data_IF_674225492046
#
_entry.id   IF_674225492046
#
_cell.length_a   1.000
_cell.length_b   1.000
_cell.length_c   1.000
_cell.angle_alpha   90.00
_cell.angle_beta   90.00
_cell.angle_gamma   90.00
#
_symmetry.space_group_name_H-M   'P 1'
#
loop_
_entity.id
_entity.type
_entity.pdbx_description
1 polymer ?
#
# COMPACT_ATOMS: atom_id res chain seq x y z
N UNK A 1 32.17 29.58 -3.79
CA UNK A 1 33.21 29.17 -2.76
C UNK A 1 33.04 29.18 -1.34
N UNK A 2 32.62 31.29 -1.29
CA UNK A 2 32.58 31.24 0.46
C UNK A 2 30.91 30.78 0.96
N UNK A 3 30.31 31.18 0.23
CA UNK A 3 28.63 30.65 0.75
C UNK A 3 28.38 29.45 0.53
N UNK A 4 28.79 28.45 -0.06
CA UNK A 4 28.75 26.93 -0.13
C UNK A 4 29.71 26.16 1.51
N UNK A 5 30.56 27.10 1.86
CA UNK A 5 31.81 26.80 2.90
C UNK A 5 30.80 26.67 4.14
N UNK A 6 30.40 28.31 3.92
CA UNK A 6 29.52 28.12 5.41
C UNK A 6 28.02 27.76 5.60
N UNK A 7 27.81 27.20 4.41
CA UNK A 7 26.40 25.94 4.35
C UNK A 7 26.36 24.76 4.75
N UNK A 8 28.26 24.14 4.47
CA UNK A 8 28.48 23.26 5.09
C UNK A 8 28.64 23.06 6.82
N UNK A 9 29.52 24.29 6.89
CA UNK A 9 29.37 24.73 8.44
C UNK A 9 28.91 24.16 9.39
N UNK A 10 27.54 25.44 9.02
CA UNK A 10 25.79 25.05 9.19
C UNK A 10 25.22 24.19 9.38
N UNK A 11 25.91 23.04 8.26
CA UNK A 11 25.37 21.53 7.96
C UNK A 11 25.48 21.05 9.02
N UNK A 12 27.28 20.81 9.49
CA UNK A 12 27.39 19.97 9.98
C UNK A 12 27.27 20.23 11.49
N UNK A 13 26.80 21.31 12.43
CA UNK A 13 26.60 22.26 13.53
C UNK A 13 24.86 21.81 13.64
N UNK A 14 24.12 21.89 12.16
CA UNK A 14 22.79 21.57 12.54
C UNK A 14 22.33 20.05 12.25
N UNK A 15 23.70 19.28 11.78
CA UNK A 15 23.47 18.25 12.17
C UNK A 15 23.74 17.74 13.82
N UNK A 16 24.70 17.88 13.91
CA UNK A 16 24.94 17.75 15.86
C UNK A 16 24.08 18.73 16.57
N UNK A 17 23.70 19.45 16.39
CA UNK A 17 22.34 20.02 17.31
C UNK A 17 20.77 19.19 16.99
N UNK A 18 20.65 18.85 16.09
CA UNK A 18 19.81 17.66 15.74
C UNK A 18 19.69 16.58 16.81
N UNK A 19 20.78 15.96 16.71
CA UNK A 19 21.63 14.33 17.58
C UNK A 19 20.82 14.91 19.40
N UNK A 20 21.51 16.33 19.50
CA UNK A 20 21.31 16.27 20.56
C UNK A 20 19.93 16.82 20.96
N UNK A 21 19.14 16.66 19.92
CA UNK A 21 17.81 17.38 20.28
C UNK A 21 16.44 16.25 19.70
N UNK A 22 16.96 15.03 19.30
CA UNK A 22 16.37 13.89 19.09
C UNK A 22 14.81 13.84 19.87
N UNK A 23 14.78 13.78 21.12
CA UNK A 23 14.01 13.81 22.13
C UNK A 23 12.62 14.94 22.15
N UNK A 24 13.22 16.08 21.23
CA UNK A 24 11.71 17.53 20.95
C UNK A 24 11.25 17.11 19.38
N UNK A 25 10.34 16.53 19.09
CA UNK A 25 9.82 16.06 17.80
C UNK A 25 9.34 17.42 17.14
N UNK A 26 9.00 18.62 17.83
CA UNK A 26 8.85 20.13 17.86
C UNK A 26 10.21 21.03 17.13
N UNK A 27 11.19 20.84 17.31
CA UNK A 27 12.14 21.70 17.67
C UNK A 27 12.76 20.62 16.09
N UNK A 28 12.96 19.26 15.90
CA UNK A 28 13.17 19.30 14.73
C UNK A 28 12.56 19.01 13.54
N UNK A 29 10.71 19.26 13.63
CA UNK A 29 10.49 19.70 12.64
C UNK A 29 10.09 21.41 12.53
N UNK A 30 11.03 22.33 13.51
CA UNK A 30 11.39 23.90 12.71
C UNK A 30 12.90 23.73 12.08
N UNK A 31 13.66 23.38 12.76
CA UNK A 31 15.13 22.57 12.46
C UNK A 31 14.79 22.57 10.51
N UNK A 32 14.26 21.21 10.72
CA UNK A 32 14.10 20.53 9.01
C UNK A 32 13.26 21.44 8.17
N UNK A 33 12.34 22.65 8.62
CA UNK A 33 11.73 23.23 7.51
C UNK A 33 12.47 24.24 7.40
N UNK A 34 13.22 24.79 7.96
CA UNK A 34 14.27 25.62 7.60
C UNK A 34 15.10 25.24 6.71
N UNK A 35 15.93 24.82 7.17
CA UNK A 35 16.70 23.68 6.17
C UNK A 35 16.44 23.48 5.07
N UNK A 36 15.23 23.05 4.88
CA UNK A 36 14.78 22.66 3.70
C UNK A 36 14.42 24.15 2.48
N UNK A 37 14.10 24.82 3.70
CA UNK A 37 14.12 26.20 2.64
C UNK A 37 15.04 26.72 2.39
N UNK A 38 16.41 26.58 2.84
CA UNK A 38 17.68 26.59 2.46
C UNK A 38 18.20 26.15 1.49
N UNK A 39 17.65 24.78 0.97
CA UNK A 39 18.62 23.68 0.42
C UNK A 39 17.99 23.35 -0.55
N UNK A 40 16.23 23.44 -0.77
CA UNK A 40 15.62 23.13 -2.01
C UNK A 40 15.91 23.19 -3.40
N UNK A 41 16.34 24.58 -3.80
CA UNK A 41 16.67 24.60 -5.04
C UNK A 41 17.91 24.48 -5.43
N UNK A 42 19.12 24.51 -4.72
CA UNK A 42 20.47 24.08 -5.21
C UNK A 42 21.10 22.94 -4.39
N UNK A 43 20.91 22.39 -3.42
CA UNK A 43 21.88 21.53 -2.39
C UNK A 43 20.45 20.10 -2.06
N UNK A 44 20.20 19.57 -2.86
CA UNK A 44 19.09 18.85 -2.98
C UNK A 44 20.06 17.52 -2.55
N UNK A 45 21.24 17.33 -2.69
CA UNK A 45 21.85 16.11 -2.52
C UNK A 45 22.25 16.25 -0.73
N UNK A 46 22.40 17.13 -0.43
CA UNK A 46 23.11 18.14 1.11
C UNK A 46 21.62 17.68 1.70
N UNK A 47 20.30 17.86 1.30
CA UNK A 47 19.04 17.50 2.24
C UNK A 47 18.75 16.19 2.20
N UNK A 48 18.86 15.36 0.90
CA UNK A 48 19.21 13.97 0.81
C UNK A 48 19.82 13.06 2.50
N UNK A 49 21.07 13.48 2.59
CA UNK A 49 22.22 13.57 3.48
C UNK A 49 21.64 13.34 5.23
N UNK A 50 20.84 14.34 5.16
CA UNK A 50 20.47 15.08 6.07
C UNK A 50 19.32 13.96 7.13
N UNK A 51 18.50 13.80 5.71
CA UNK A 51 17.22 12.83 6.21
C UNK A 51 17.67 11.57 6.53
N UNK A 52 18.76 11.25 5.37
CA UNK A 52 19.09 9.79 5.79
C UNK A 52 19.99 9.66 7.17
N UNK A 53 20.43 10.53 7.64
CA UNK A 53 21.58 10.73 9.07
C UNK A 53 20.39 10.69 9.92
N UNK A 54 19.33 11.82 10.28
CA UNK A 54 18.47 11.63 11.13
C UNK A 54 17.79 10.03 11.03
N UNK A 55 17.13 9.94 9.75
CA UNK A 55 16.36 8.23 9.82
C UNK A 55 17.52 7.39 10.88
N UNK A 56 19.17 7.66 10.41
CA UNK A 56 19.59 6.35 10.96
C UNK A 56 19.89 6.43 12.24
N UNK A 57 20.46 7.95 12.63
CA UNK A 57 20.28 8.23 14.29
C UNK A 57 19.31 7.78 14.96
N UNK A 58 17.77 8.19 14.53
CA UNK A 58 16.33 7.52 14.85
C UNK A 58 16.37 6.71 15.20
N UNK A 59 16.78 6.00 13.94
CA UNK A 59 16.79 4.14 14.52
C UNK A 59 17.68 3.22 15.25
N UNK A 60 19.16 4.01 15.51
CA UNK A 60 19.87 3.75 16.37
C UNK A 60 19.29 3.94 18.10
N UNK A 61 18.70 4.97 18.65
CA UNK A 61 17.92 5.41 19.35
C UNK A 61 17.16 4.75 19.67
N UNK A 62 16.12 4.11 18.95
CA UNK A 62 15.29 3.37 19.29
C UNK A 62 15.26 2.43 19.34
N UNK A 63 16.62 1.36 18.69
CA UNK A 63 17.46 0.45 18.75
C UNK A 63 17.43 -0.08 20.82
N UNK A 64 18.53 1.23 20.66
CA UNK A 64 18.84 1.06 22.17
C UNK A 64 17.72 1.33 23.46
N UNK A 65 16.59 2.17 22.96
CA UNK A 65 15.25 1.96 24.07
C UNK A 65 14.56 1.11 24.06
N UNK A 66 14.47 0.57 22.87
CA UNK A 66 13.94 -0.62 22.90
C UNK A 66 14.54 -1.80 23.45
N UNK A 67 15.67 -2.25 23.26
CA UNK A 67 16.65 -3.05 24.05
C UNK A 67 16.33 -3.45 25.45
N UNK A 68 15.44 -2.20 26.69
CA UNK A 68 15.02 -2.21 27.63
C UNK A 68 14.21 -3.06 28.01
N UNK A 69 12.90 -2.74 26.79
CA UNK A 69 11.49 -3.85 26.58
C UNK A 69 11.44 -5.19 26.32
N UNK A 70 10.94 -5.96 26.65
CA UNK A 70 10.64 -7.14 26.21
C UNK A 70 9.51 -6.83 24.64
N UNK A 71 9.68 -7.60 23.82
CA UNK A 71 9.07 -7.23 22.62
C UNK A 71 7.16 -7.55 22.44
N UNK A 72 7.43 -8.25 23.33
CA UNK A 72 5.36 -8.82 23.75
C UNK A 72 5.02 -7.56 24.35
N UNK A 73 5.52 -7.01 25.39
CA UNK A 73 4.70 -6.03 25.94
C UNK A 73 5.23 -4.93 24.74
N UNK A 74 6.03 -4.68 24.28
CA UNK A 74 5.81 -3.29 23.04
C UNK A 74 4.49 -3.78 22.37
N UNK A 75 4.63 -4.79 22.05
CA UNK A 75 3.63 -5.29 20.96
C UNK A 75 1.92 -5.09 21.56
N UNK A 76 1.71 -5.74 22.62
CA UNK A 76 0.74 -5.24 23.76
C UNK A 76 -0.03 -4.11 23.69
N UNK A 77 1.35 -3.26 24.09
CA UNK A 77 0.88 -1.34 24.43
C UNK A 77 0.17 -0.88 23.76
N UNK A 78 -1.00 -0.16 24.13
CA UNK A 78 -2.01 0.01 23.13
C UNK A 78 -1.58 1.09 21.92
N UNK A 79 -2.42 1.02 21.40
CA UNK A 79 -2.01 2.21 20.33
C UNK A 79 -2.10 3.76 20.77
N UNK A 80 -1.46 4.71 20.23
CA UNK A 80 -0.66 5.72 20.12
C UNK A 80 -2.35 6.63 20.70
N UNK A 81 -3.28 6.82 20.13
CA UNK A 81 -4.29 6.97 20.08
C UNK A 81 -5.54 6.31 20.50
N UNK A 82 -5.65 5.39 21.28
CA UNK A 82 -6.75 4.57 21.36
C UNK A 82 -7.69 5.84 22.51
N UNK A 83 -8.23 6.48 22.03
CA UNK A 83 -9.40 7.46 22.06
C UNK A 83 -10.37 7.25 23.15
N UNK A 84 -10.15 6.31 23.84
CA UNK A 84 -11.48 5.69 24.49
C UNK A 84 -10.84 5.78 26.01
N UNK A 85 -10.99 6.47 26.72
CA UNK A 85 -10.06 6.94 28.31
C UNK A 85 -11.11 6.04 29.35
N UNK A 86 -12.09 5.00 29.03
CA UNK A 86 -12.77 4.48 29.74
C UNK A 86 -12.56 2.70 29.87
N UNK A 87 -12.04 2.51 28.28
CA UNK A 87 -11.86 1.13 28.24
C UNK A 87 -10.14 1.22 28.85
N UNK A 88 -9.25 1.95 28.29
CA UNK A 88 -7.91 2.41 29.08
C UNK A 88 -7.56 2.02 30.47
N UNK A 89 -8.84 3.10 31.27
CA UNK A 89 -8.50 3.47 32.67
C UNK A 89 -9.25 1.46 33.06
N UNK A 90 -10.32 1.03 32.29
CA UNK A 90 -10.64 -0.10 32.88
C UNK A 90 -9.80 -1.36 32.68
N UNK A 91 -8.92 -1.37 31.87
CA UNK A 91 -7.90 -2.42 31.58
C UNK A 91 -6.64 -1.85 32.61
N UNK A 92 -6.40 -0.93 32.39
CA UNK A 92 -5.36 -0.85 33.44
C UNK A 92 -5.36 -0.78 35.07
N UNK A 93 -6.73 -0.61 35.44
CA UNK A 93 -7.13 -0.38 36.49
C UNK A 93 -6.53 -1.79 37.70
N UNK A 94 -6.21 -2.70 37.02
CA UNK A 94 -5.47 -3.86 37.95
C UNK A 94 -3.72 -3.74 37.25
N UNK A 95 -3.12 -2.64 37.01
CA UNK A 95 -1.94 -2.65 36.52
C UNK A 95 -0.88 -1.60 37.38
N UNK A 96 -0.16 -2.00 37.75
CA UNK A 96 0.88 -1.30 39.05
C UNK A 96 1.46 0.08 38.46
N UNK A 97 1.81 1.33 39.43
CA UNK A 97 2.00 2.39 38.70
C UNK A 97 3.02 2.32 38.03
N UNK A 98 4.06 1.61 38.41
CA UNK A 98 5.30 1.12 37.81
C UNK A 98 5.22 0.85 36.22
N UNK A 99 4.31 0.00 36.15
CA UNK A 99 3.80 -0.60 34.54
C UNK A 99 3.64 0.02 33.61
N UNK A 100 1.90 1.10 34.44
CA UNK A 100 1.60 2.19 33.79
C UNK A 100 2.80 3.24 33.49
N UNK A 101 3.74 3.17 33.79
CA UNK A 101 5.23 4.31 33.83
C UNK A 101 5.62 3.87 32.41
N UNK A 102 5.98 2.24 32.53
CA UNK A 102 6.67 1.51 31.28
C UNK A 102 5.94 1.87 30.04
N UNK A 103 4.62 1.80 29.99
CA UNK A 103 3.45 1.33 28.71
C UNK A 103 3.66 2.46 28.65
N UNK A 104 3.66 3.77 29.13
CA UNK A 104 3.65 5.50 28.72
C UNK A 104 4.78 5.94 28.11
N UNK A 105 6.21 5.01 29.01
CA UNK A 105 7.56 5.75 28.41
C UNK A 105 7.74 5.02 26.64
N UNK A 106 7.18 3.54 26.63
CA UNK A 106 7.26 2.84 25.14
C UNK A 106 6.44 3.17 24.30
N UNK A 107 5.51 3.90 24.48
CA UNK A 107 4.32 4.92 23.90
C UNK A 107 4.84 5.99 23.39
N UNK A 108 5.65 6.80 24.29
CA UNK A 108 6.16 7.91 23.80
C UNK A 108 7.61 7.46 23.11
N UNK A 109 8.26 6.59 23.16
CA UNK A 109 9.41 6.20 22.42
C UNK A 109 8.69 5.75 21.14
N UNK A 110 7.76 5.10 20.72
CA UNK A 110 7.04 4.93 19.41
C UNK A 110 6.61 5.98 18.61
N UNK A 111 5.80 6.81 19.30
CA UNK A 111 5.30 8.39 18.83
C UNK A 111 6.36 9.05 18.18
N UNK A 112 7.27 8.88 19.11
CA UNK A 112 8.66 10.25 18.60
C UNK A 112 8.90 9.43 16.95
N UNK A 113 9.26 8.25 16.86
CA UNK A 113 9.67 7.85 15.90
C UNK A 113 8.84 7.38 14.57
N UNK A 114 7.62 7.48 15.02
CA UNK A 114 6.27 8.04 13.91
C UNK A 114 6.29 9.02 13.68
N UNK A 115 6.44 9.83 14.54
CA UNK A 115 6.28 11.62 13.63
C UNK A 115 7.60 11.99 13.10
N UNK A 116 8.70 11.43 13.39
CA UNK A 116 10.26 11.50 12.88
C UNK A 116 9.63 11.00 11.32
N UNK A 117 9.90 9.84 11.22
CA UNK A 117 9.03 9.40 9.50
C UNK A 117 8.18 9.94 8.75
N UNK A 118 7.15 10.08 9.85
CA UNK A 118 6.28 11.19 8.66
C UNK A 118 6.60 12.53 8.54
N UNK A 119 7.47 12.99 9.60
CA UNK A 119 8.30 14.55 9.33
C UNK A 119 8.95 14.44 8.00
N UNK A 120 9.59 13.25 7.84
CA UNK A 120 10.97 12.69 6.48
C UNK A 120 9.51 12.80 5.21
N UNK A 121 8.80 11.97 5.35
CA UNK A 121 7.58 11.78 4.16
C UNK A 121 7.29 13.31 3.92
N UNK A 122 6.77 13.97 4.98
CA UNK A 122 6.21 15.30 4.67
C UNK A 122 7.45 16.34 3.83
N UNK A 123 8.55 16.29 4.26
CA UNK A 123 9.60 17.02 3.64
C UNK A 123 9.60 16.41 2.56
N UNK A 124 9.80 15.27 1.58
CA UNK A 124 10.46 15.01 0.53
C UNK A 124 9.47 14.39 -0.35
N UNK A 125 7.71 14.58 0.06
CA UNK A 125 6.70 14.03 -0.76
C UNK A 125 6.66 14.99 -2.17
N UNK A 126 7.00 15.71 -2.34
CA UNK A 126 6.79 16.98 -3.46
C UNK A 126 8.02 16.77 -4.58
N UNK A 127 9.29 16.70 -4.17
CA UNK A 127 10.59 16.55 -4.42
C UNK A 127 11.06 15.20 -5.13
N UNK A 128 11.06 15.70 -6.84
CA UNK A 128 11.60 14.26 -7.60
C UNK A 128 12.93 13.82 -7.60
N UNK A 129 13.95 14.88 -6.81
CA UNK A 129 15.08 14.42 -6.64
C UNK A 129 15.25 13.19 -5.22
N UNK A 130 14.55 13.30 -4.74
CA UNK A 130 14.57 12.74 -3.63
C UNK A 130 13.09 11.33 -3.35
N UNK A 131 12.93 11.04 -4.68
CA UNK A 131 11.81 9.99 -4.62
C UNK A 131 12.29 8.41 -3.89
N UNK A 132 13.49 8.31 -4.46
CA UNK A 132 14.28 6.85 -3.65
C UNK A 132 13.73 7.41 -1.75
N UNK A 133 14.41 8.29 -1.64
CA UNK A 133 14.19 8.36 -0.11
C UNK A 133 12.98 8.78 0.24
N UNK A 134 11.91 9.03 -0.02
CA UNK A 134 10.60 8.68 0.64
C UNK A 134 9.57 7.14 -0.13
N UNK A 135 10.41 6.53 -0.90
CA UNK A 135 9.98 5.51 -0.92
C UNK A 135 11.07 4.84 0.18
N UNK A 136 11.85 4.44 0.42
CA UNK A 136 13.00 3.84 1.46
C UNK A 136 12.23 4.49 3.15
N UNK A 137 11.75 5.77 3.10
CA UNK A 137 11.27 5.97 4.48
C UNK A 137 10.03 5.22 4.65
N UNK A 138 9.17 5.16 3.39
CA UNK A 138 7.74 4.82 3.77
C UNK A 138 8.07 3.25 4.02
N UNK A 139 8.73 2.42 3.05
CA UNK A 139 8.92 1.02 3.69
C UNK A 139 9.19 0.80 5.10
N UNK A 140 10.00 1.73 5.25
CA UNK A 140 10.66 1.15 7.15
C UNK A 140 9.61 1.52 8.00
N UNK A 141 8.69 2.94 7.35
CA UNK A 141 7.44 3.15 8.07
C UNK A 141 6.02 1.76 8.29
N UNK A 142 6.18 1.21 7.37
CA UNK A 142 5.25 0.15 7.52
C UNK A 142 5.33 -0.94 7.82
N UNK A 143 6.94 -1.17 7.48
CA UNK A 143 7.70 -2.06 8.37
C UNK A 143 7.97 -1.95 9.95
N UNK A 144 7.79 -1.01 10.54
CA UNK A 144 7.46 -0.41 11.83
C UNK A 144 6.07 -0.91 11.86
N UNK A 145 5.17 -0.53 11.24
CA UNK A 145 3.96 -0.49 11.71
C UNK A 145 3.45 -1.90 11.47
N UNK A 146 3.54 -2.70 11.05
CA UNK A 146 3.78 -4.39 10.74
C UNK A 146 4.68 -5.05 11.94
N UNK A 147 5.84 -4.61 12.26
CA UNK A 147 6.25 -5.02 13.36
C UNK A 147 5.97 -5.28 14.82
N UNK A 148 5.31 -3.78 14.99
CA UNK A 148 4.59 -3.62 16.21
C UNK A 148 3.31 -3.64 16.36
N UNK A 149 2.37 -4.03 15.29
CA UNK A 149 1.35 -4.44 15.18
C UNK A 149 0.45 -2.90 15.38
N UNK A 150 0.99 -2.11 14.83
CA UNK A 150 0.10 -0.62 15.02
C UNK A 150 -1.12 -0.33 14.34
N UNK A 151 -1.96 -0.66 14.10
CA UNK A 151 -3.31 -0.43 13.02
C UNK A 151 -3.49 0.73 13.52
N UNK A 152 -3.81 1.48 13.99
CA UNK A 152 -4.49 2.84 13.93
C UNK A 152 -3.81 3.97 13.04
N UNK A 153 -2.42 4.07 13.35
CA UNK A 153 -1.53 4.22 13.13
C UNK A 153 -1.15 4.05 11.52
N UNK A 154 -1.36 2.85 11.04
CA UNK A 154 -1.40 2.65 9.56
C UNK A 154 -2.83 3.19 9.09
N UNK A 155 -3.83 3.46 9.54
CA UNK A 155 -4.91 3.56 9.20
C UNK A 155 -4.65 5.38 9.04
N UNK A 156 -4.38 5.53 9.63
CA UNK A 156 -3.87 7.51 9.52
C UNK A 156 -3.37 7.91 8.51
N UNK A 157 -1.96 6.46 8.81
CA UNK A 157 -1.40 6.69 7.58
C UNK A 157 -1.11 6.71 6.03
N UNK A 158 -2.27 5.79 5.90
CA UNK A 158 -3.02 5.41 4.79
C UNK A 158 -3.76 6.51 4.11
N UNK A 159 -5.09 7.02 5.20
CA UNK A 159 -5.56 8.27 4.82
C UNK A 159 -5.03 9.08 4.41
N UNK A 160 -3.21 9.56 4.72
CA UNK A 160 -2.49 10.73 4.19
C UNK A 160 -2.10 10.23 3.09
N UNK A 161 -1.74 9.29 2.90
CA UNK A 161 -1.38 8.90 1.54
C UNK A 161 -2.64 8.98 0.65
N UNK A 162 -4.10 8.72 0.51
CA UNK A 162 -4.79 9.00 -0.49
C UNK A 162 -5.35 10.58 0.03
N UNK A 163 -5.29 11.38 0.68
CA UNK A 163 -5.34 12.81 0.97
C UNK A 163 -4.42 13.20 -0.05
N UNK A 164 -3.04 12.74 -0.08
CA UNK A 164 -2.10 13.13 -0.84
C UNK A 164 -1.99 13.19 -2.31
N UNK A 165 -3.05 12.04 -2.89
CA UNK A 165 -3.14 11.99 -3.96
C UNK A 165 -4.01 12.73 -4.64
N UNK A 166 -5.17 13.16 -3.83
CA UNK A 166 -6.31 14.02 -4.38
C UNK A 166 -6.13 15.59 -3.99
N UNK A 167 -4.72 15.70 -3.24
CA UNK A 167 -4.17 16.97 -3.49
C UNK A 167 -2.94 17.37 -4.59
N UNK A 168 -2.43 16.29 -5.24
CA UNK A 168 -1.89 16.03 -5.95
C UNK A 168 -2.53 16.36 -7.59
N UNK A 169 -3.73 15.65 -7.64
CA UNK A 169 -4.11 15.66 -8.31
C UNK A 169 -5.76 17.08 -9.11
N UNK A 170 -5.63 17.95 -7.97
CA UNK A 170 -5.90 19.64 -7.55
C UNK A 170 -5.22 20.17 -7.81
N UNK A 171 -3.67 19.96 -8.23
CA UNK A 171 -2.60 21.03 -8.11
C UNK A 171 -2.13 21.79 -9.63
N UNK A 172 -2.54 22.50 -9.56
CA UNK A 172 -2.02 23.28 -11.25
C UNK A 172 -0.69 24.02 -10.65
N UNK A 173 0.62 23.08 -10.98
CA UNK A 173 1.70 23.39 -10.75
C UNK A 173 2.37 24.52 -12.40
N UNK A 174 2.64 25.22 -11.98
CA UNK A 174 3.64 25.69 -12.87
C UNK A 174 5.11 25.36 -12.97
N UNK A 175 5.31 24.39 -13.90
CA UNK A 175 6.58 23.56 -13.77
C UNK A 175 7.80 24.26 -14.10
N UNK A 176 7.43 25.33 -14.98
CA UNK A 176 8.61 26.10 -15.05
C UNK A 176 9.62 27.04 -14.55
N UNK A 177 8.16 27.22 -13.17
CA UNK A 177 8.78 27.72 -12.40
C UNK A 177 9.30 26.89 -10.61
N UNK A 178 8.59 25.79 -10.70
CA UNK A 178 9.22 24.98 -9.68
C UNK A 178 9.83 23.54 -10.53
N UNK A 179 10.20 23.47 -10.88
CA UNK A 179 11.24 22.22 -11.75
C UNK A 179 11.39 21.18 -11.00
N UNK A 180 11.41 21.12 -9.72
CA UNK A 180 12.09 20.45 -8.52
C UNK A 180 10.74 19.72 -8.13
N UNK A 181 9.56 19.69 -8.45
CA UNK A 181 8.18 19.47 -7.81
C UNK A 181 7.38 18.14 -8.73
N UNK A 182 7.13 16.96 -7.87
CA UNK A 182 6.79 15.76 -9.06
C UNK A 182 5.65 15.96 -9.96
N UNK A 183 5.70 15.70 -10.72
CA UNK A 183 4.69 15.37 -11.81
C UNK A 183 3.70 14.32 -12.32
N UNK A 184 2.18 14.09 -12.27
CA UNK A 184 1.46 12.89 -12.36
C UNK A 184 1.41 12.67 -13.79
N UNK A 185 2.12 12.99 -14.41
CA UNK A 185 2.65 13.07 -16.30
C UNK A 185 3.69 12.17 -16.35
N UNK A 186 4.63 12.53 -15.67
CA UNK A 186 6.02 11.83 -15.42
C UNK A 186 5.44 10.36 -15.04
N UNK A 187 6.25 9.07 -16.24
CA UNK A 187 6.07 7.90 -16.21
C UNK A 187 7.01 7.54 -14.89
N UNK A 188 8.08 7.88 -14.96
CA UNK A 188 8.67 7.06 -13.14
C UNK A 188 8.20 7.83 -12.32
N UNK A 189 8.05 8.63 -12.15
CA UNK A 189 7.04 9.38 -11.49
C UNK A 189 5.70 8.60 -10.56
N UNK A 190 4.61 8.33 -11.53
CA UNK A 190 3.54 7.60 -11.79
C UNK A 190 3.57 5.86 -11.37
N UNK A 191 5.22 5.34 -11.76
CA UNK A 191 5.51 3.75 -11.61
C UNK A 191 5.88 4.02 -9.82
N UNK A 192 6.17 4.62 -9.63
CA UNK A 192 7.00 5.13 -8.61
C UNK A 192 5.70 5.27 -7.35
N UNK A 193 5.00 6.10 -7.71
CA UNK A 193 3.94 6.52 -6.66
C UNK A 193 2.56 5.73 -6.54
N UNK A 194 3.12 4.21 -7.82
CA UNK A 194 1.84 3.28 -7.77
C UNK A 194 2.63 2.00 -7.22
N UNK A 195 3.68 2.16 -6.89
CA UNK A 195 4.77 1.10 -6.11
C UNK A 195 4.64 1.12 -4.73
N UNK A 196 4.56 2.28 -4.14
CA UNK A 196 3.92 2.65 -2.80
C UNK A 196 2.97 2.42 -2.48
N UNK A 197 1.96 2.67 -3.22
CA UNK A 197 0.32 2.03 -3.02
C UNK A 197 0.37 0.58 -2.84
N UNK A 198 1.06 0.04 -3.66
CA UNK A 198 1.09 -1.65 -3.61
C UNK A 198 1.93 -1.69 -2.32
N UNK A 199 3.11 -1.58 -1.86
CA UNK A 199 3.36 -1.61 -0.66
C UNK A 199 2.66 -1.30 0.74
N UNK A 200 2.08 -0.38 0.91
CA UNK A 200 0.59 0.18 1.07
C UNK A 200 -0.32 -0.77 1.51
N UNK A 201 -1.07 -1.20 0.44
CA UNK A 201 -1.84 -2.41 0.30
C UNK A 201 -1.49 -3.80 0.78
N UNK A 202 -0.42 -4.00 0.49
CA UNK A 202 0.29 -4.97 1.52
C UNK A 202 0.01 -5.36 2.83
N UNK A 203 0.78 -4.32 3.51
CA UNK A 203 0.91 -3.99 4.52
C UNK A 203 -0.43 -4.51 5.46
N UNK A 204 -1.62 -3.04 4.69
CA UNK A 204 -2.73 -3.63 5.03
C UNK A 204 -3.33 -4.72 5.16
N UNK A 205 -3.37 -5.47 4.02
CA UNK A 205 -3.76 -6.62 3.57
C UNK A 205 -3.14 -7.47 5.42
N UNK A 206 -2.23 -7.41 5.52
CA UNK A 206 -1.53 -8.41 6.89
C UNK A 206 -2.20 -7.62 7.48
N UNK A 207 -2.44 -6.65 8.40
CA UNK A 207 -3.37 -5.97 9.09
C UNK A 207 -4.65 -6.18 9.01
N UNK A 208 -5.18 -6.94 8.11
CA UNK A 208 -6.86 -6.97 7.63
C UNK A 208 -7.03 -5.66 7.58
N UNK A 209 -6.79 -5.00 7.11
CA UNK A 209 -7.57 -3.56 7.27
C UNK A 209 -8.21 -3.39 5.14
N UNK A 210 -9.01 -4.38 5.15
CA UNK A 210 -9.44 -4.65 3.81
C UNK A 210 -9.92 -3.29 2.76
N UNK A 211 -10.53 -2.74 4.07
CA UNK A 211 -11.34 -1.18 3.43
C UNK A 211 -10.57 -0.05 2.97
N UNK A 212 -9.35 -0.35 3.75
CA UNK A 212 -8.08 0.79 3.48
C UNK A 212 -7.18 0.16 2.48
N UNK A 213 -7.18 -1.05 2.21
CA UNK A 213 -6.72 -1.61 1.15
C UNK A 213 -7.49 -1.23 -0.11
N UNK A 214 -8.61 -1.61 -0.01
CA UNK A 214 -9.39 -1.29 -1.32
C UNK A 214 -9.27 0.10 -1.80
N UNK A 215 -9.22 1.40 -0.37
CA UNK A 215 -9.17 2.93 -1.09
C UNK A 215 -7.72 2.81 -2.19
N UNK A 216 -6.47 2.36 -1.52
CA UNK A 216 -5.20 2.35 -1.77
C UNK A 216 -5.33 1.92 -3.41
N UNK A 217 -6.07 0.58 -3.55
CA UNK A 217 -5.94 -0.12 -5.23
C UNK A 217 -7.23 1.07 -5.79
N UNK A 218 -7.99 1.60 -5.50
CA UNK A 218 -8.89 2.91 -6.48
C UNK A 218 -7.75 4.28 -6.56
N UNK A 219 -7.12 4.54 -5.79
CA UNK A 219 -6.28 5.07 -5.91
C UNK A 219 -4.82 4.70 -6.92
N UNK A 220 -4.72 3.70 -7.29
CA UNK A 220 -3.77 2.78 -8.37
C UNK A 220 -4.59 3.01 -9.09
N UNK A 221 -6.03 2.34 -9.38
CA UNK A 221 -6.89 2.75 -10.68
C UNK A 221 -6.61 4.10 -11.61
N UNK A 222 -6.78 4.80 -10.32
CA UNK A 222 -6.88 6.33 -11.12
C UNK A 222 -5.95 6.78 -11.97
N UNK A 223 -4.05 6.21 -10.82
CA UNK A 223 -3.03 6.16 -11.31
C UNK A 223 -2.96 5.54 -12.71
N UNK A 224 -3.51 4.70 -12.79
CA UNK A 224 -3.12 3.41 -14.49
C UNK A 224 -4.30 4.44 -15.34
N UNK A 225 -5.13 4.63 -14.73
CA UNK A 225 -5.81 5.47 -15.83
C UNK A 225 -5.71 6.90 -16.42
N UNK A 226 -4.68 7.14 -16.04
CA UNK A 226 -4.28 8.44 -16.53
C UNK A 226 -4.27 8.79 -17.90
N UNK A 227 -5.08 9.36 -18.93
CA UNK A 227 -4.54 9.39 -20.28
C UNK A 227 -3.66 10.20 -20.53
N UNK A 228 -3.24 10.92 -20.26
CA UNK A 228 -2.36 12.06 -20.54
C UNK A 228 -0.34 11.29 -20.16
N UNK A 229 -0.28 10.04 -20.11
CA UNK A 229 0.73 8.93 -19.93
C UNK A 229 0.55 7.66 -20.84
N UNK A 230 0.73 8.62 -21.54
CA UNK A 230 1.00 7.33 -22.91
C UNK A 230 1.92 6.24 -22.26
N UNK A 231 3.10 6.07 -21.83
CA UNK A 231 3.76 4.92 -21.65
C UNK A 231 3.14 3.77 -20.85
N UNK A 232 2.86 2.61 -21.06
CA UNK A 232 2.73 1.20 -20.51
C UNK A 232 3.20 1.54 -19.44
N UNK A 233 1.96 0.61 -18.40
CA UNK A 233 3.21 0.49 -17.23
C UNK A 233 3.59 -1.07 -16.96
N UNK A 234 4.58 -1.09 -16.14
CA UNK A 234 5.48 -2.69 -16.64
C UNK A 234 4.70 -3.58 -15.82
N UNK A 235 4.62 -4.57 -16.64
CA UNK A 235 3.91 -5.79 -16.69
C UNK A 235 4.41 -6.41 -14.60
N UNK A 236 5.27 -6.30 -14.20
CA UNK A 236 5.46 -6.63 -13.03
C UNK A 236 4.35 -6.22 -12.13
N UNK A 237 4.53 -4.87 -12.35
CA UNK A 237 3.91 -3.51 -10.88
C UNK A 237 2.00 -3.99 -11.23
N UNK A 238 1.73 -4.25 -12.62
CA UNK A 238 0.35 -4.56 -13.33
C UNK A 238 -0.46 -5.82 -12.93
N UNK A 239 0.80 -7.12 -12.67
CA UNK A 239 0.41 -8.29 -12.07
C UNK A 239 0.02 -7.96 -10.47
N UNK A 240 0.71 -7.59 -9.73
CA UNK A 240 0.77 -7.13 -8.43
C UNK A 240 -0.53 -6.26 -7.93
N UNK A 241 -0.94 -5.48 -8.76
CA UNK A 241 -2.17 -4.32 -8.50
C UNK A 241 -3.43 -5.98 -8.31
N UNK A 242 -3.31 -6.45 -9.71
CA UNK A 242 -4.41 -7.28 -10.10
C UNK A 242 -4.97 -8.69 -9.01
N UNK A 243 -3.53 -9.06 -8.74
CA UNK A 243 -2.82 -9.95 -7.17
C UNK A 243 -3.85 -9.55 -5.85
N UNK A 244 -3.52 -8.01 -5.66
CA UNK A 244 -4.07 -8.09 -4.59
C UNK A 244 -5.46 -7.49 -4.61
N UNK A 245 -6.09 -7.00 -5.72
CA UNK A 245 -7.38 -6.45 -5.98
C UNK A 245 -8.26 -8.43 -6.04
N UNK A 246 -7.65 -9.03 -6.54
CA UNK A 246 -8.48 -10.29 -5.84
C UNK A 246 -8.13 -10.88 -4.51
N UNK A 247 -7.41 -10.56 -3.77
CA UNK A 247 -7.19 -11.20 -2.51
C UNK A 247 -8.54 -10.10 -1.53
N UNK A 248 -8.49 -8.73 -1.84
CA UNK A 248 -9.49 -7.89 -1.07
C UNK A 248 -10.92 -8.52 -1.55
N UNK A 249 -11.36 -8.97 -2.69
CA UNK A 249 -12.42 -9.38 -2.76
C UNK A 249 -12.79 -10.95 -2.49
N UNK A 250 -11.62 -12.01 -2.42
CA UNK A 250 -11.55 -13.13 -1.71
C UNK A 250 -12.17 -12.91 0.24
N UNK A 251 -11.84 -12.10 1.22
CA UNK A 251 -11.92 -11.54 1.63
C UNK A 251 -13.28 -11.09 1.81
N UNK A 252 -13.50 -10.19 1.18
CA UNK A 252 -15.04 -9.67 1.05
C UNK A 252 -16.03 -10.35 0.49
N UNK A 253 -16.09 -11.91 0.09
CA UNK A 253 -16.69 -12.75 -0.40
C UNK A 253 -17.23 -12.61 -1.45
N UNK A 254 -16.86 -11.76 -2.14
CA UNK A 254 -17.45 -11.41 -3.76
C UNK A 254 -16.15 -12.34 -4.59
N UNK A 255 -16.52 -13.17 -4.63
CA UNK A 255 -16.23 -14.65 -5.61
C UNK A 255 -15.71 -14.27 -6.75
N UNK A 256 -16.96 -13.88 -7.90
CA UNK A 256 -16.73 -13.54 -8.92
C UNK A 256 -15.84 -12.13 -9.51
N UNK A 257 -15.93 -11.33 -8.66
CA UNK A 257 -14.83 -10.54 -9.14
C UNK A 257 -13.33 -10.56 -8.69
N UNK A 258 -13.13 -11.87 -7.49
CA UNK A 258 -11.78 -12.34 -7.10
C UNK A 258 -11.89 -13.11 -8.82
N UNK A 259 -12.46 -13.89 -9.26
CA UNK A 259 -11.82 -15.01 -10.17
C UNK A 259 -11.20 -13.94 -11.28
N UNK A 260 -12.23 -12.96 -11.79
CA UNK A 260 -12.18 -12.58 -13.01
C UNK A 260 -10.86 -11.56 -12.92
N UNK A 261 -10.57 -10.84 -11.30
CA UNK A 261 -9.15 -10.25 -11.42
C UNK A 261 -7.89 -10.94 -11.26
N UNK A 262 -8.35 -12.22 -10.60
CA UNK A 262 -7.41 -13.35 -10.63
C UNK A 262 -6.88 -13.71 -12.04
N UNK A 263 -7.95 -14.25 -12.86
CA UNK A 263 -7.99 -14.34 -14.44
C UNK A 263 -6.58 -13.29 -14.56
N UNK A 264 -6.68 -12.19 -14.34
CA UNK A 264 -6.21 -10.80 -15.15
C UNK A 264 -4.72 -10.99 -15.27
N UNK A 265 -4.50 -11.17 -13.31
CA UNK A 265 -3.48 -10.96 -12.78
C UNK A 265 -2.84 -12.22 -13.42
N UNK A 266 -3.24 -13.67 -13.85
CA UNK A 266 -2.09 -14.57 -14.39
C UNK A 266 -2.13 -14.47 -16.06
N UNK A 267 -2.91 -14.05 -16.87
CA UNK A 267 -2.47 -13.44 -18.20
C UNK A 267 -1.49 -12.99 -17.90
N UNK A 268 -1.28 -11.80 -16.99
CA UNK A 268 0.36 -10.68 -17.11
C UNK A 268 1.32 -11.80 -16.53
N UNK A 269 1.24 -12.69 -15.49
CA UNK A 269 2.08 -13.48 -14.87
C UNK A 269 2.37 -14.30 -16.18
N UNK A 270 1.91 -14.81 -17.28
CA UNK A 270 2.06 -15.74 -17.95
C UNK A 270 3.54 -14.88 -18.76
N UNK A 271 3.49 -14.02 -19.26
CA UNK A 271 4.26 -13.03 -20.00
C UNK A 271 5.49 -12.73 -19.75
N UNK A 272 5.25 -13.15 -18.20
CA UNK A 272 6.52 -12.65 -17.07
C UNK A 272 7.86 -13.89 -17.51
N UNK A 273 9.49 -13.25 -18.14
CA UNK A 273 9.90 -14.47 -17.99
C UNK A 273 10.92 -15.27 -17.07
N UNK A 274 10.65 -14.57 -15.86
CA UNK A 274 11.29 -15.33 -14.83
C UNK A 274 9.84 -16.00 -13.95
N UNK A 275 8.95 -16.54 -14.40
CA UNK A 275 8.06 -17.37 -13.82
C UNK A 275 8.11 -18.67 -14.01
N UNK A 276 8.22 -19.90 -13.50
CA UNK A 276 8.29 -20.89 -13.40
C UNK A 276 6.57 -22.05 -13.85
N UNK A 277 7.06 -22.88 -14.69
CA UNK A 277 6.19 -23.26 -15.41
C UNK A 277 5.14 -24.06 -14.40
N UNK A 278 5.56 -24.71 -13.53
CA UNK A 278 5.26 -25.05 -12.25
C UNK A 278 4.13 -24.13 -11.38
N UNK A 279 4.85 -23.14 -10.66
CA UNK A 279 3.96 -21.67 -10.40
C UNK A 279 2.75 -21.21 -11.62
N UNK A 280 3.01 -21.22 -12.66
CA UNK A 280 1.68 -20.64 -13.53
C UNK A 280 0.25 -21.82 -13.35
N UNK A 281 1.01 -23.18 -13.45
CA UNK A 281 -0.15 -24.11 -13.63
C UNK A 281 -1.14 -23.85 -11.96
N UNK A 282 0.00 -23.93 -10.91
CA UNK A 282 -0.78 -23.83 -9.62
C UNK A 282 -1.55 -23.03 -9.59
N UNK A 283 -0.96 -21.36 -10.04
CA UNK A 283 -2.20 -20.50 -10.36
C UNK A 283 -3.27 -20.64 -11.60
N UNK A 284 -2.98 -21.19 -11.86
CA UNK A 284 -4.17 -21.54 -13.15
C UNK A 284 -5.25 -22.61 -12.55
N UNK A 285 -4.89 -23.42 -11.46
CA UNK A 285 -5.58 -24.40 -10.74
C UNK A 285 -6.14 -23.72 -9.50
N UNK A 286 -5.44 -23.08 -9.10
CA UNK A 286 -6.17 -22.00 -7.85
C UNK A 286 -7.67 -21.20 -8.69
N UNK A 287 -7.36 -20.61 -9.59
CA UNK A 287 -8.59 -20.17 -10.91
C UNK A 287 -9.44 -20.77 -10.89
N UNK A 288 -9.31 -21.99 -11.36
CA UNK A 288 -9.96 -23.06 -12.09
C UNK A 288 -11.27 -23.22 -10.90
N UNK A 289 -10.68 -23.57 -9.53
CA UNK A 289 -10.94 -24.17 -8.21
C UNK A 289 -12.04 -22.83 -7.78
N UNK A 290 -11.49 -21.85 -7.61
CA UNK A 290 -12.07 -20.38 -7.52
C UNK A 290 -13.16 -20.26 -8.65
N UNK A 291 -13.13 -20.12 -9.62
CA UNK A 291 -14.23 -20.23 -10.29
C UNK A 291 -15.61 -21.01 -10.34
N UNK A 292 -15.13 -22.29 -10.28
CA UNK A 292 -16.15 -23.50 -9.87
C UNK A 292 -16.93 -23.32 -7.90
N UNK A 293 -15.86 -22.45 -7.41
CA UNK A 293 -16.60 -22.41 -6.06
C UNK A 293 -17.57 -21.36 -5.92
N UNK A 294 -17.68 -20.24 -7.12
CA UNK A 294 -18.33 -18.89 -7.37
C UNK A 294 -20.01 -19.24 -7.04
N UNK A 295 -20.83 -19.43 -5.97
CA UNK A 295 -22.00 -19.20 -5.56
C UNK A 295 -23.30 -19.13 -6.99
N UNK A 296 -24.46 -20.12 -7.10
CA UNK A 296 -25.04 -20.20 -7.84
C UNK A 296 -26.21 -18.34 -7.49
N UNK A 297 -25.97 -18.07 -6.71
CA UNK A 297 -26.33 -16.52 -6.69
C UNK A 297 -25.56 -16.14 -5.82
N UNK A 298 -25.02 -15.20 -6.60
CA UNK A 298 -23.46 -14.27 -5.81
C UNK A 298 -24.09 -13.08 -5.36
N UNK A 299 -23.46 -12.98 -4.43
CA UNK A 299 -23.94 -11.55 -3.30
C UNK A 299 -23.73 -10.51 -4.21
N UNK A 300 -22.92 -10.63 -5.43
CA UNK A 300 -22.55 -9.09 -6.36
C UNK A 300 -23.84 -9.17 -7.13
N UNK A 301 -25.15 -9.45 -7.40
CA UNK A 301 -25.79 -9.56 -8.57
C UNK A 301 -26.93 -8.86 -7.51
N UNK A 302 -27.04 -8.67 -6.22
CA UNK A 302 -27.86 -7.86 -4.97
C UNK A 302 -26.54 -6.65 -5.07
N UNK A 303 -25.62 -5.95 -5.81
CA UNK A 303 -25.47 -5.07 -5.61
C UNK A 303 -26.03 -3.96 -6.34
N UNK A 304 -25.63 -2.40 -5.98
CA UNK A 304 -26.38 -1.15 -6.57
C UNK A 304 -25.51 -0.93 -8.04
N UNK A 305 -26.04 -0.58 -9.08
CA UNK A 305 -25.34 -0.02 -10.19
C UNK A 305 -24.53 0.84 -10.34
N UNK A 306 -24.28 1.56 -9.03
CA UNK A 306 -23.25 2.71 -8.79
C UNK A 306 -21.90 1.65 -8.20
N UNK A 307 -22.25 0.50 -7.69
CA UNK A 307 -21.48 -0.08 -6.82
C UNK A 307 -20.32 -1.03 -8.11
N UNK A 308 -21.06 -1.62 -9.14
CA UNK A 308 -20.88 -2.20 -10.33
C UNK A 308 -19.77 -1.26 -10.73
N UNK A 309 -20.75 -0.51 -11.30
CA UNK A 309 -19.61 1.04 -11.83
C UNK A 309 -18.39 1.35 -11.38
N UNK A 310 -18.14 1.17 -10.45
CA UNK A 310 -16.95 1.85 -9.21
C UNK A 310 -16.22 0.50 -9.46
N UNK A 311 -16.68 -0.68 -9.27
CA UNK A 311 -15.32 -1.78 -9.34
C UNK A 311 -15.30 -2.22 -10.99
N UNK A 312 -15.99 -1.55 -11.94
CA UNK A 312 -15.52 -1.73 -13.14
C UNK A 312 -14.29 -0.64 -13.23
N UNK A 313 -14.43 0.74 -13.19
CA UNK A 313 -13.40 1.63 -13.24
C UNK A 313 -12.17 0.95 -12.99
N UNK A 314 -12.05 0.21 -11.91
CA UNK A 314 -10.99 -0.33 -11.49
C UNK A 314 -10.03 -1.10 -13.14
N UNK A 315 -10.85 -1.64 -13.52
CA UNK A 315 -9.80 -2.27 -15.16
C UNK A 315 -9.19 -1.18 -15.81
N UNK A 316 -8.49 -1.28 -16.43
CA UNK A 316 -7.80 -0.12 -17.21
C UNK A 316 -8.20 -0.01 -18.98
N UNK A 317 -9.49 -0.53 -19.43
CA UNK A 317 -9.94 -0.11 -20.31
C UNK A 317 -11.72 0.66 -19.74
N UNK A 318 -11.82 0.51 -18.88
CA UNK A 318 -12.77 1.34 -18.15
C UNK A 318 -14.38 0.26 -19.21
N UNK A 319 -14.14 -0.69 -19.49
CA UNK A 319 -15.28 -1.96 -19.85
C UNK A 319 -16.56 -1.52 -18.86
N UNK A 320 -18.01 -1.60 -19.27
CA UNK A 320 -18.89 -1.02 -18.38
C UNK A 320 -19.50 -2.18 -17.78
N UNK A 321 -19.26 -3.28 -17.49
CA UNK A 321 -19.41 -4.46 -17.17
C UNK A 321 -17.99 -5.74 -16.67
N UNK A 322 -18.29 -6.03 -15.43
CA UNK A 322 -17.86 -7.10 -15.18
C UNK A 322 -18.63 -8.46 -15.92
N UNK A 323 -17.86 -9.36 -16.38
CA UNK A 323 -18.18 -10.76 -17.32
C UNK A 323 -18.64 -11.48 -15.41
N UNK A 324 -20.11 -12.37 -16.48
CA UNK A 324 -20.73 -13.22 -15.03
C UNK A 324 -20.25 -14.81 -14.97
N UNK A 325 -20.12 -15.02 -14.35
CA UNK A 325 -19.60 -16.53 -14.19
C UNK A 325 -19.51 -17.79 -15.38
N UNK A 326 -20.87 -17.59 -16.29
CA UNK A 326 -20.86 -17.69 -17.49
C UNK A 326 -20.04 -17.64 -18.51
N UNK A 327 -19.24 -16.14 -18.77
CA UNK A 327 -18.57 -15.55 -19.65
C UNK A 327 -17.23 -15.90 -19.01
N UNK A 328 -16.99 -15.54 -17.50
CA UNK A 328 -15.41 -16.02 -17.36
C UNK A 328 -14.95 -17.14 -17.69
N UNK A 329 -15.75 -18.51 -17.35
CA UNK A 329 -15.86 -19.81 -17.87
C UNK A 329 -15.79 -19.80 -19.93
N UNK A 330 -16.16 -19.17 -20.47
CA UNK A 330 -16.20 -19.11 -21.81
C UNK A 330 -15.36 -18.36 -21.98
N UNK A 331 -14.30 -16.71 -21.18
CA UNK A 331 -12.93 -16.69 -21.33
C UNK A 331 -11.74 -17.61 -21.01
N UNK A 332 -12.18 -18.75 -19.98
CA UNK A 332 -11.33 -19.40 -19.52
C UNK A 332 -10.67 -20.39 -20.67
N UNK A 333 -11.98 -20.82 -21.05
CA UNK A 333 -12.19 -21.78 -22.13
C UNK A 333 -11.35 -21.63 -23.36
N UNK A 334 -11.70 -19.97 -24.18
CA UNK A 334 -11.05 -19.84 -25.08
C UNK A 334 -9.52 -19.80 -24.81
N UNK A 335 -8.95 -19.25 -23.67
CA UNK A 335 -7.84 -19.24 -23.72
C UNK A 335 -6.97 -20.53 -23.15
N UNK A 336 -7.07 -21.64 -23.61
CA UNK A 336 -6.57 -23.11 -23.43
C UNK A 336 -6.07 -23.03 -22.26
N UNK A 337 -6.92 -22.50 -21.19
CA UNK A 337 -5.88 -22.79 -19.74
C UNK A 337 -6.40 -24.33 -19.22
N UNK A 338 -7.46 -24.42 -20.07
CA UNK A 338 -8.01 -25.90 -19.45
C UNK A 338 -6.71 -27.04 -19.97
N UNK A 339 -5.76 -26.42 -20.83
CA UNK A 339 -4.60 -27.77 -21.03
C UNK A 339 -3.57 -27.71 -20.31
N UNK A 340 -3.40 -26.59 -19.35
CA UNK A 340 -2.17 -26.49 -18.65
C UNK A 340 -2.73 -27.41 -17.44
N UNK A 341 -4.26 -27.11 -16.74
CA UNK A 341 -4.45 -27.57 -15.79
C UNK A 341 -4.21 -29.37 -15.08
N UNK A 342 -4.34 -29.75 -13.94
CA UNK A 342 -4.25 -30.92 -13.41
C UNK A 342 -5.34 -31.78 -14.23
N UNK A 343 -5.36 -33.06 -14.57
CA UNK A 343 -6.38 -33.67 -14.92
C UNK A 343 -7.23 -33.67 -14.00
N UNK A 344 -7.73 -33.66 -12.56
CA UNK A 344 -8.48 -33.82 -12.09
C UNK A 344 -9.33 -32.92 -11.72
N UNK A 345 -9.07 -31.63 -12.17
CA UNK A 345 -9.45 -30.09 -12.11
C UNK A 345 -10.30 -30.20 -13.35
N UNK A 346 -9.73 -31.19 -14.56
CA UNK A 346 -10.35 -31.13 -16.03
C UNK A 346 -11.92 -32.00 -15.90
N UNK A 347 -11.67 -33.08 -14.86
CA UNK A 347 -12.81 -33.86 -14.87
C UNK A 347 -14.01 -33.08 -14.39
N UNK A 348 -13.61 -32.22 -13.32
CA UNK A 348 -14.69 -31.72 -12.21
C UNK A 348 -15.33 -30.02 -12.89
N UNK A 349 -14.58 -29.98 -14.32
CA UNK A 349 -15.03 -28.74 -14.84
C UNK A 349 -15.98 -29.12 -15.77
N UNK A 350 -15.56 -30.81 -16.31
CA UNK A 350 -16.88 -31.54 -17.11
C UNK A 350 -17.81 -32.07 -16.77
N UNK A 351 -17.62 -32.32 -15.55
CA UNK A 351 -18.62 -32.69 -15.10
C UNK A 351 -19.96 -31.75 -14.42
N UNK A 352 -19.45 -30.35 -13.73
CA UNK A 352 -20.21 -29.22 -13.75
C UNK A 352 -21.00 -28.31 -14.86
N UNK A 353 -20.39 -28.89 -15.80
CA UNK A 353 -20.81 -28.69 -17.67
C UNK A 353 -21.66 -29.11 -17.64
N UNK A 354 -21.61 -30.70 -17.51
CA UNK A 354 -22.97 -31.16 -17.78
C UNK A 354 -23.75 -31.11 -17.05
N UNK A 355 -23.80 -30.71 -15.44
CA UNK A 355 -25.29 -30.41 -14.66
C UNK A 355 -25.55 -29.44 -15.02
N UNK A 356 -25.13 -28.27 -15.30
CA UNK A 356 -25.26 -27.07 -15.68
C UNK A 356 -26.15 -27.03 -16.97
N UNK A 357 -25.63 -28.04 -17.87
CA UNK A 357 -27.03 -28.06 -19.16
C UNK A 357 -28.12 -29.15 -18.55
N UNK A 358 -28.34 -30.07 -17.42
CA UNK A 358 -29.19 -31.07 -17.02
C UNK A 358 -29.79 -30.03 -16.60
N UNK A 359 -29.37 -29.08 -15.43
CA UNK A 359 -30.34 -28.28 -14.47
C UNK A 359 -30.94 -27.19 -15.56
N UNK A 360 -30.63 -26.72 -17.02
CA UNK A 360 -31.36 -25.78 -18.01
C UNK A 360 -32.72 -26.76 -18.27
N UNK A 361 -32.54 -27.53 -18.38
CA UNK A 361 -33.62 -28.61 -19.01
C UNK A 361 -34.77 -28.79 -18.23
N UNK A 362 -34.64 -28.55 -16.84
CA UNK A 362 -35.54 -29.22 -15.38
C UNK A 362 -36.55 -27.38 -15.14
N UNK A 363 -35.94 -26.47 -16.00
CA UNK A 363 -36.03 -25.15 -15.87
C UNK A 363 -37.27 -24.60 -16.45
N UNK A 364 -37.20 -25.51 -17.89
CA UNK A 364 -37.75 -25.01 -19.04
C UNK A 364 -39.33 -26.00 -19.09
N UNK A 365 -39.47 -26.73 -17.87
CA UNK A 365 -40.92 -27.43 -18.05
C UNK A 365 -41.87 -26.90 -16.71
#
# INVERSE_FOLDING_TARGET
>A
MATSNILWQNHEQFLKNMEVQLEKTDAIKEALQQYKYLTQVQYANSLENVLLHIKNEVEKLFARKIQHYDFEEVKQNPDIDSEDPEDTNLMTSNLTIEQKQREIQIKNVLKIIYEIYKMIIETVKVHKKLEEVHIITIQKMLEFCDKYSRKTELKRFLEHQHFFLTQLQQRDIDFNKNPNHISLYNSETRDYLIQIRLDCTRSALKQSLYSYAFRQLEDISILINLKKVQTPIKHKIMSAYYYYLSEVFWHSKYFGYHSFFFLHHILIFRTNPQASAEEIKEKINQLILGVLSIPQYPIEDFQSEESKAKIASLQRNNNKLIPKKEEIISLVQRMNLNEVALEEIKTDIQFIERKSQTINVYTLY
#
